data_IF_780979912574
#
_entry.id   IF_780979912574
#
_cell.length_a   1.000
_cell.length_b   1.000
_cell.length_c   1.000
_cell.angle_alpha   90.00
_cell.angle_beta   90.00
_cell.angle_gamma   90.00
#
_symmetry.space_group_name_H-M   'P 1'
#
loop_
_entity.id
_entity.type
_entity.pdbx_description
1 polymer ?
#
# COMPACT_ATOMS: atom_id res chain seq x y z
N UNK A 1 -6.87 -19.34 -49.63
CA UNK A 1 -6.81 -18.20 -49.29
C UNK A 1 -5.50 -17.99 -48.65
N UNK A 2 -4.56 -17.27 -48.97
CA UNK A 2 -3.07 -16.96 -48.81
C UNK A 2 -2.78 -16.79 -47.17
N UNK A 3 -2.14 -17.92 -46.66
CA UNK A 3 -2.45 -18.05 -45.34
C UNK A 3 -0.82 -16.43 -44.84
N UNK A 4 0.16 -16.00 -45.36
CA UNK A 4 0.59 -14.82 -45.10
C UNK A 4 -0.19 -13.35 -45.08
N UNK A 5 -1.38 -13.36 -46.39
CA UNK A 5 -2.44 -12.24 -46.58
C UNK A 5 -2.80 -12.33 -44.92
N UNK A 6 -3.47 -13.45 -44.93
CA UNK A 6 -4.54 -13.97 -43.12
C UNK A 6 -3.73 -13.42 -41.97
N UNK A 7 -2.20 -14.02 -42.08
CA UNK A 7 -1.70 -13.81 -40.54
C UNK A 7 -1.67 -12.34 -40.32
N UNK A 8 -0.69 -11.34 -41.52
CA UNK A 8 -0.78 -10.38 -41.25
C UNK A 8 -1.78 -9.22 -41.23
N UNK A 9 -2.86 -9.97 -41.37
CA UNK A 9 -4.47 -9.42 -41.00
C UNK A 9 -4.55 -9.15 -39.67
N UNK A 10 -4.53 -10.70 -39.34
CA UNK A 10 -4.73 -10.95 -37.83
C UNK A 10 -3.61 -10.41 -36.75
N UNK A 11 -2.43 -10.31 -37.07
CA UNK A 11 -1.78 -9.76 -36.39
C UNK A 11 -1.46 -8.22 -36.13
N UNK A 12 -2.06 -7.55 -37.60
CA UNK A 12 -2.74 -6.13 -37.47
C UNK A 12 -4.06 -5.95 -36.28
N UNK A 13 -4.58 -6.38 -36.77
CA UNK A 13 -5.92 -6.30 -35.89
C UNK A 13 -6.05 -6.80 -34.18
N UNK A 14 -5.12 -7.83 -33.74
CA UNK A 14 -4.77 -8.13 -32.50
C UNK A 14 -4.00 -8.20 -31.44
N UNK A 15 -2.56 -7.75 -32.51
CA UNK A 15 -1.79 -7.21 -32.06
C UNK A 15 -0.38 -6.08 -32.51
N UNK A 16 -1.53 -5.21 -33.44
CA UNK A 16 -0.99 -4.04 -33.64
C UNK A 16 -0.37 -2.90 -32.69
N UNK A 17 0.28 -1.87 -33.07
CA UNK A 17 0.85 -1.05 -31.74
C UNK A 17 -0.01 -0.09 -31.50
N UNK A 18 -1.28 0.17 -31.76
CA UNK A 18 -2.05 0.60 -30.53
C UNK A 18 -2.38 -0.24 -29.65
N UNK A 19 -2.48 -1.64 -30.15
CA UNK A 19 -2.84 -2.60 -29.28
C UNK A 19 -1.64 -2.73 -28.11
N UNK A 20 -0.77 -2.93 -28.30
CA UNK A 20 0.88 -2.70 -27.69
C UNK A 20 0.83 -1.66 -26.83
N UNK A 21 0.15 -0.71 -27.24
CA UNK A 21 0.84 0.30 -26.65
C UNK A 21 -0.54 0.80 -25.60
N UNK A 22 -1.73 0.49 -25.70
CA UNK A 22 -2.69 0.24 -24.49
C UNK A 22 -2.47 -0.79 -23.64
N UNK A 23 -1.86 -2.07 -23.58
CA UNK A 23 -1.82 -2.21 -23.02
C UNK A 23 -0.04 -2.03 -21.93
N UNK A 24 0.84 -1.77 -22.21
CA UNK A 24 1.99 -1.00 -21.89
C UNK A 24 1.23 0.14 -20.63
N UNK A 25 0.19 0.71 -21.26
CA UNK A 25 -0.32 1.83 -20.32
C UNK A 25 -0.94 1.04 -19.12
N UNK A 26 -1.65 -0.20 -19.19
CA UNK A 26 -2.17 -0.35 -18.04
C UNK A 26 -1.07 -1.68 -17.47
N UNK A 27 -0.19 -1.44 -17.76
CA UNK A 27 1.26 -2.50 -17.19
C UNK A 27 1.65 -1.53 -16.37
N UNK A 28 2.21 -0.55 -17.12
CA UNK A 28 3.16 0.67 -15.86
C UNK A 28 2.07 2.03 -15.77
N UNK A 29 1.26 2.28 -16.09
CA UNK A 29 0.26 3.76 -16.18
C UNK A 29 -0.62 3.03 -15.18
N UNK A 30 -1.14 2.00 -14.83
CA UNK A 30 -2.24 1.99 -13.58
C UNK A 30 -1.81 1.84 -12.25
N UNK A 31 -1.70 2.22 -11.63
CA UNK A 31 -1.68 1.30 -9.90
C UNK A 31 -2.80 0.50 -9.73
N UNK A 32 -2.86 0.15 -8.39
CA UNK A 32 -3.74 -0.47 -7.64
C UNK A 32 -5.02 0.36 -7.25
N UNK A 33 -5.63 -0.39 -7.70
CA UNK A 33 -6.87 0.71 -6.91
C UNK A 33 -7.22 0.82 -6.06
N UNK A 34 -8.08 1.18 -5.45
CA UNK A 34 -8.09 1.29 -3.86
C UNK A 34 -9.28 0.30 -3.72
N UNK A 35 -9.65 -0.40 -2.99
CA UNK A 35 -9.97 -1.71 -2.30
C UNK A 35 -9.84 -2.57 -3.39
N UNK A 36 -8.85 -3.05 -4.51
CA UNK A 36 -8.33 -4.21 -4.67
C UNK A 36 -7.50 -4.74 -4.35
N UNK A 37 -8.14 -6.25 -4.65
CA UNK A 37 -7.24 -7.18 -3.71
C UNK A 37 -5.99 -7.44 -4.23
N UNK A 38 -4.73 -7.60 -3.42
CA UNK A 38 -3.19 -7.72 -4.51
C UNK A 38 -3.19 -9.33 -5.09
N UNK A 39 -4.18 -10.26 -4.88
CA UNK A 39 -4.55 -10.94 -6.22
C UNK A 39 -5.28 -10.77 -7.36
N UNK A 40 -5.75 -9.67 -7.60
CA UNK A 40 -6.54 -9.18 -8.26
C UNK A 40 -5.38 -8.17 -9.53
N UNK A 41 -4.69 -7.61 -8.34
CA UNK A 41 -3.60 -6.60 -8.97
C UNK A 41 -2.62 -7.49 -9.82
N UNK A 42 -1.99 -8.09 -8.95
CA UNK A 42 -1.17 -9.17 -9.20
C UNK A 42 -1.16 -9.59 -10.34
N UNK A 43 -2.54 -10.61 -10.52
CA UNK A 43 -2.85 -11.59 -11.73
C UNK A 43 -3.29 -10.61 -13.19
N UNK A 44 -3.47 -9.70 -12.76
CA UNK A 44 -3.43 -9.03 -14.06
C UNK A 44 -2.47 -8.30 -14.78
N UNK A 45 -1.32 -7.79 -13.57
CA UNK A 45 0.08 -7.59 -14.31
C UNK A 45 0.38 -8.43 -14.85
N UNK A 46 0.96 -9.52 -14.25
CA UNK A 46 1.33 -11.24 -14.56
C UNK A 46 1.00 -11.24 -16.33
N UNK A 47 -0.82 -11.39 -16.26
CA UNK A 47 -1.31 -11.78 -17.23
C UNK A 47 -0.58 -10.73 -18.75
N UNK A 48 -0.62 -9.15 -18.38
CA UNK A 48 -0.06 -7.90 -19.20
C UNK A 48 1.49 -8.47 -19.79
N UNK A 49 2.19 -8.61 -18.51
CA UNK A 49 3.59 -9.37 -18.73
C UNK A 49 3.53 -10.30 -19.42
N UNK A 50 2.90 -11.60 -19.49
CA UNK A 50 3.03 -13.08 -20.29
C UNK A 50 2.23 -12.54 -21.56
N UNK A 51 1.83 -11.60 -22.02
CA UNK A 51 1.23 -11.00 -23.17
C UNK A 51 2.17 -9.84 -24.04
N UNK A 52 2.93 -9.05 -23.17
CA UNK A 52 3.60 -8.20 -23.91
C UNK A 52 5.21 -8.38 -24.12
N UNK A 53 5.32 -9.54 -22.94
CA UNK A 53 7.18 -9.73 -23.19
C UNK A 53 6.81 -11.70 -22.41
N UNK A 54 6.67 -12.39 -23.34
CA UNK A 54 6.51 -14.08 -22.82
C UNK A 54 7.92 -14.43 -22.85
N UNK A 55 8.98 -13.90 -23.36
CA UNK A 55 10.04 -14.47 -23.20
C UNK A 55 10.70 -13.52 -22.10
N UNK A 56 10.35 -13.20 -21.24
CA UNK A 56 11.13 -12.72 -19.93
C UNK A 56 10.76 -13.72 -18.93
N UNK A 57 11.97 -14.27 -18.19
CA UNK A 57 12.27 -14.96 -17.00
C UNK A 57 10.80 -14.61 -15.75
N UNK A 58 10.75 -15.84 -15.29
CA UNK A 58 9.21 -15.48 -14.28
C UNK A 58 9.49 -14.90 -13.33
N UNK A 59 11.25 -14.92 -12.51
CA UNK A 59 11.50 -13.93 -11.55
C UNK A 59 11.99 -12.83 -12.30
N UNK A 60 12.26 -11.89 -12.63
CA UNK A 60 12.19 -11.10 -13.34
C UNK A 60 10.67 -9.98 -13.96
N UNK A 61 9.67 -10.77 -14.20
CA UNK A 61 8.50 -10.73 -14.02
C UNK A 61 7.84 -10.11 -12.58
N UNK A 62 8.10 -10.80 -11.53
CA UNK A 62 7.54 -10.61 -10.37
C UNK A 62 8.73 -9.49 -9.57
N UNK A 63 9.68 -9.60 -9.87
CA UNK A 63 10.75 -7.96 -9.78
C UNK A 63 9.78 -6.47 -9.44
N UNK A 64 9.58 -7.09 -11.31
CA UNK A 64 8.68 -5.29 -12.24
C UNK A 64 7.43 -5.51 -11.04
N UNK A 65 6.82 -6.59 -11.29
CA UNK A 65 5.74 -6.22 -10.52
C UNK A 65 5.70 -6.03 -8.97
N UNK A 66 7.22 -6.40 -8.45
CA UNK A 66 7.02 -6.01 -6.95
C UNK A 66 7.35 -4.58 -6.95
N UNK A 67 7.86 -3.30 -8.04
CA UNK A 67 8.12 -2.25 -8.39
C UNK A 67 6.71 -1.65 -8.66
N UNK A 68 5.60 -2.40 -9.06
CA UNK A 68 4.31 -1.62 -9.21
C UNK A 68 3.78 -1.76 -8.12
N UNK A 69 3.98 -2.44 -7.32
CA UNK A 69 3.40 -2.57 -5.77
C UNK A 69 2.87 -1.08 -5.40
N UNK A 70 2.02 -0.47 -4.34
CA UNK A 70 1.97 0.51 -3.54
C UNK A 70 3.38 0.99 -3.09
N UNK A 71 2.97 1.84 -2.60
CA UNK A 71 4.91 2.71 -1.73
C UNK A 71 4.56 1.85 -0.48
N UNK A 72 3.57 2.07 0.50
CA UNK A 72 3.98 1.54 1.70
C UNK A 72 3.75 -0.61 1.58
N UNK A 73 3.49 -0.89 0.68
CA UNK A 73 3.50 -2.61 0.31
C UNK A 73 5.44 -2.59 -0.30
N UNK A 74 5.48 -1.74 -1.43
CA UNK A 74 7.26 -2.25 -2.00
C UNK A 74 7.99 -1.73 -1.11
N UNK A 75 8.20 -0.77 -0.10
CA UNK A 75 9.09 -0.71 1.20
C UNK A 75 9.18 -1.98 1.41
N UNK A 76 8.23 -2.58 2.32
CA UNK A 76 8.10 -3.49 2.91
C UNK A 76 8.55 -5.18 2.77
N UNK A 77 8.39 -4.86 1.32
CA UNK A 77 8.99 -6.03 0.40
C UNK A 77 10.08 -5.88 -0.40
N UNK A 78 10.60 -4.95 -0.26
CA UNK A 78 11.72 -4.53 -1.46
C UNK A 78 13.61 -5.59 -1.10
N UNK A 79 13.18 -6.25 0.26
CA UNK A 79 14.29 -7.47 0.37
C UNK A 79 13.73 -9.22 0.12
N UNK A 80 12.61 -8.75 -0.14
CA UNK A 80 12.13 -10.32 -0.18
C UNK A 80 11.60 -10.89 -1.64
N UNK A 81 12.63 -11.98 -1.83
CA UNK A 81 12.29 -12.46 -3.23
C UNK A 81 11.46 -13.70 -3.56
N UNK A 82 10.57 -13.38 -4.51
CA UNK A 82 9.06 -14.25 -4.63
C UNK A 82 9.97 -15.37 -5.64
N UNK A 83 9.64 -16.52 -4.88
CA UNK A 83 10.11 -18.00 -5.72
C UNK A 83 8.94 -17.98 -7.06
N UNK A 84 7.77 -17.36 -6.39
CA UNK A 84 6.48 -17.38 -7.45
C UNK A 84 5.51 -16.75 -7.31
N UNK A 85 4.32 -16.29 -8.62
CA UNK A 85 3.46 -15.25 -8.13
C UNK A 85 2.65 -15.40 -6.97
N UNK A 86 2.36 -16.95 -6.73
CA UNK A 86 1.23 -16.94 -5.13
C UNK A 86 1.59 -16.74 -4.17
N UNK A 87 3.31 -16.89 -3.67
CA UNK A 87 3.87 -16.71 -2.91
C UNK A 87 3.73 -15.05 -3.08
N UNK A 88 4.52 -14.34 -3.70
CA UNK A 88 3.78 -13.19 -3.85
C UNK A 88 2.54 -12.11 -3.87
N UNK A 89 1.48 -13.38 -3.49
CA UNK A 89 0.47 -12.91 -3.63
C UNK A 89 -0.13 -13.14 -2.08
N UNK A 90 0.40 -14.18 -1.49
CA UNK A 90 0.43 -14.33 -0.05
C UNK A 90 0.69 -13.41 0.77
N UNK A 91 2.03 -13.21 0.41
CA UNK A 91 2.86 -12.17 1.40
C UNK A 91 2.34 -10.65 1.36
N UNK A 92 1.80 -10.08 -0.14
CA UNK A 92 1.29 -8.77 -0.12
C UNK A 92 0.34 -9.15 0.11
N UNK A 93 -0.63 -9.63 -0.08
CA UNK A 93 -2.23 -9.82 0.87
C UNK A 93 -1.69 -9.87 2.65
N UNK A 94 -0.92 -10.22 3.02
CA UNK A 94 -0.43 -10.25 4.40
C UNK A 94 -0.40 -8.86 5.02
N UNK A 95 0.93 -8.55 4.00
CA UNK A 95 1.39 -6.83 4.42
C UNK A 95 0.08 -5.94 4.39
N UNK A 96 -0.93 -6.16 3.36
CA UNK A 96 -1.82 -5.18 3.07
C UNK A 96 -2.82 -5.41 4.08
N UNK A 97 -3.07 -6.87 4.73
CA UNK A 97 -3.91 -6.88 5.92
C UNK A 97 -3.13 -5.91 7.60
N UNK A 98 -1.82 -6.04 7.60
CA UNK A 98 -1.35 -5.65 8.91
C UNK A 98 -1.29 -4.01 8.38
N UNK A 99 -1.60 -3.17 7.08
CA UNK A 99 -1.49 -2.02 7.27
C UNK A 99 -3.02 -1.68 7.45
N UNK A 100 -3.66 -2.22 7.12
CA UNK A 100 -5.48 -2.18 6.90
C UNK A 100 -5.47 -2.11 9.08
N UNK A 101 -5.12 -3.47 9.59
CA UNK A 101 -4.91 -3.06 11.03
C UNK A 101 -4.45 -2.48 11.69
N UNK A 102 -3.13 -2.22 11.66
CA UNK A 102 -2.38 -1.17 11.92
C UNK A 102 -2.54 0.41 11.99
N UNK A 103 -4.05 0.71 10.93
CA UNK A 103 -4.63 2.09 10.91
C UNK A 103 -5.31 2.14 11.91
N UNK A 104 -5.90 1.20 13.13
CA UNK A 104 -6.54 1.55 14.18
C UNK A 104 -5.69 2.33 14.89
N UNK A 105 -6.75 3.26 15.35
CA UNK A 105 -5.95 4.48 16.05
C UNK A 105 -5.24 3.92 17.23
N UNK A 106 -3.63 3.82 17.19
CA UNK A 106 -3.37 3.68 18.65
C UNK A 106 -2.96 5.01 19.43
N UNK A 107 -3.52 5.08 20.29
CA UNK A 107 -3.88 6.03 21.24
C UNK A 107 -2.65 7.14 21.31
N UNK A 108 -3.72 8.35 20.71
CA UNK A 108 -2.29 9.75 21.24
C UNK A 108 -0.85 9.13 21.69
N UNK A 109 0.03 9.57 21.06
CA UNK A 109 1.12 9.30 21.62
C UNK A 109 1.32 10.00 23.16
N UNK A 110 2.09 9.95 24.21
CA UNK A 110 2.06 10.31 25.34
C UNK A 110 3.01 11.72 25.44
N UNK A 111 2.09 12.57 25.57
CA UNK A 111 2.84 13.71 25.28
C UNK A 111 4.24 14.25 25.60
N UNK A 112 4.96 14.53 24.98
CA UNK A 112 6.61 14.41 25.12
C UNK A 112 6.64 15.58 25.48
N UNK A 113 6.15 16.98 26.36
CA UNK A 113 6.38 17.67 26.54
C UNK A 113 6.00 18.41 28.16
N UNK A 114 6.97 18.97 28.66
CA UNK A 114 6.63 19.01 30.03
C UNK A 114 5.23 19.79 30.30
N UNK A 115 4.30 19.36 31.56
CA UNK A 115 2.70 19.75 31.46
C UNK A 115 2.73 20.87 31.13
N UNK A 116 2.13 21.37 30.44
CA UNK A 116 1.66 23.06 30.72
C UNK A 116 0.92 23.78 31.65
N UNK A 117 1.20 24.90 32.24
CA UNK A 117 0.55 25.29 33.49
C UNK A 117 -1.01 24.99 33.70
N UNK A 118 -1.37 24.27 34.32
CA UNK A 118 -2.63 24.55 34.33
C UNK A 118 -3.86 25.68 35.12
N UNK A 119 -4.57 25.26 33.96
CA UNK A 119 -5.35 27.07 33.91
C UNK A 119 -5.92 27.25 35.08
N UNK A 120 -6.38 26.51 35.71
CA UNK A 120 -7.31 26.58 36.90
C UNK A 120 -6.45 27.25 38.27
N UNK A 121 -4.90 26.64 38.37
CA UNK A 121 -3.84 27.22 39.59
C UNK A 121 -2.72 27.46 38.89
N UNK A 122 -2.19 27.28 37.61
CA UNK A 122 -1.14 27.57 37.46
C UNK A 122 0.16 26.33 37.46
N UNK A 123 -0.16 25.43 38.65
CA UNK A 123 0.66 24.26 38.51
C UNK A 123 0.96 23.60 37.79
N UNK A 124 1.63 23.02 37.78
CA UNK A 124 2.72 21.27 37.03
C UNK A 124 1.97 20.68 37.04
N UNK A 125 0.92 20.52 36.78
CA UNK A 125 -0.16 18.73 36.83
C UNK A 125 -0.74 18.76 36.18
N UNK A 126 -1.82 17.98 35.59
CA UNK A 126 -2.85 17.71 34.87
C UNK A 126 -3.85 18.38 34.96
N UNK A 127 -4.78 18.61 34.08
CA UNK A 127 -5.88 19.23 34.85
C UNK A 127 -6.65 18.28 35.46
N UNK A 128 -6.75 17.14 35.24
CA UNK A 128 -7.85 16.23 36.13
C UNK A 128 -7.32 16.35 37.51
N UNK A 129 -6.12 16.38 37.89
CA UNK A 129 -5.01 16.19 39.08
C UNK A 129 -5.15 17.57 39.75
N UNK A 130 -5.91 18.39 39.35
CA UNK A 130 -5.92 19.77 39.73
C UNK A 130 -6.63 20.16 41.06
N UNK A 131 -5.86 20.32 42.00
CA UNK A 131 -6.36 20.13 43.51
C UNK A 131 -7.62 21.07 43.55
N UNK A 132 -7.41 22.20 42.79
CA UNK A 132 -8.80 23.28 43.00
C UNK A 132 -9.99 23.16 42.37
N UNK A 133 -10.25 21.68 40.91
CA UNK A 133 -11.21 21.17 40.55
C UNK A 133 -11.42 20.35 41.63
N UNK A 134 -11.17 19.27 42.45
CA UNK A 134 -11.71 18.32 43.35
C UNK A 134 -12.02 18.77 44.33
N UNK A 135 -12.22 19.94 44.90
CA UNK A 135 -13.44 20.52 45.56
C UNK A 135 -13.29 20.52 47.10
N UNK A 136 -12.04 20.60 47.35
CA UNK A 136 -11.72 20.33 48.88
C UNK A 136 -10.83 21.44 49.41
N UNK A 137 -11.83 22.94 49.35
CA UNK A 137 -10.94 23.56 50.11
C UNK A 137 -11.28 23.78 51.66
N UNK A 138 -10.38 22.94 52.58
CA UNK A 138 -10.02 23.33 53.59
C UNK A 138 -9.21 24.57 53.99
N UNK A 139 -9.69 25.99 54.24
CA UNK A 139 -9.51 26.86 55.09
C UNK A 139 -7.55 26.55 55.84
N UNK A 140 -6.83 27.36 55.61
CA UNK A 140 -5.66 27.14 56.29
C UNK A 140 -5.07 28.62 55.91
N UNK A 141 -6.32 29.21 57.03
CA UNK A 141 -5.43 30.89 57.43
C UNK A 141 -5.18 30.73 58.78
N UNK A 142 -3.81 31.03 58.85
CA UNK A 142 -3.18 30.74 60.21
C UNK A 142 -2.29 31.91 60.01
#
# INVERSE_FOLDING_TARGET
>A
MDWELFKWQFLARFNSTAVRSSLLKQLYGQPQRPGETAYAFITMKLNLLKRLAPATPEEEKLEIIRELLPPPTRSVTRGIKFCDARQMVEIVAQVQRDFAEGETPRGNPPPTGPPSPCRFCQGRHFHRDCPARQGNWVRAGA
#
